data_IF_119111146647
#
_entry.id   IF_119111146647
#
_cell.length_a   1.000
_cell.length_b   1.000
_cell.length_c   1.000
_cell.angle_alpha   90.00
_cell.angle_beta   90.00
_cell.angle_gamma   90.00
#
_symmetry.space_group_name_H-M   'P 1'
#
loop_
_entity.id
_entity.type
_entity.pdbx_description
1 polymer ?
#
# COMPACT_ATOMS: atom_id res chain seq x y z
N UNK A 1 -5.45 -24.85 15.34
CA UNK A 1 -5.84 -24.07 13.94
C UNK A 1 -5.98 -22.53 14.93
N UNK A 2 -5.65 -21.31 14.79
CA UNK A 2 -5.94 -20.68 15.36
C UNK A 2 -6.79 -19.54 14.88
N UNK A 3 -7.99 -19.79 16.17
CA UNK A 3 -9.24 -19.25 15.72
C UNK A 3 -9.30 -17.40 15.04
N UNK A 4 -9.79 -17.15 13.66
CA UNK A 4 -9.43 -15.56 13.42
C UNK A 4 -10.52 -14.88 14.31
N UNK A 5 -10.27 -13.74 15.16
CA UNK A 5 -11.59 -13.62 16.31
C UNK A 5 -12.86 -12.80 15.52
N UNK A 6 -13.94 -12.84 15.64
CA UNK A 6 -14.58 -12.33 14.71
C UNK A 6 -14.66 -10.58 14.27
N UNK A 7 -14.83 -11.63 13.18
CA UNK A 7 -15.08 -9.70 12.35
C UNK A 7 -16.13 -8.80 12.77
N UNK A 8 -16.32 -7.58 12.98
CA UNK A 8 -17.03 -6.74 13.25
C UNK A 8 -17.72 -6.55 12.01
N UNK A 9 -19.19 -6.94 11.95
CA UNK A 9 -20.24 -6.50 10.54
C UNK A 9 -19.09 -4.99 10.15
N UNK A 10 -18.44 -4.83 9.45
CA UNK A 10 -18.17 -3.54 8.44
C UNK A 10 -18.50 -4.32 7.16
N UNK A 11 -19.54 -2.93 6.66
CA UNK A 11 -19.81 -3.16 4.81
C UNK A 11 -18.21 -3.34 4.03
N UNK A 12 -17.70 -4.05 3.58
CA UNK A 12 -16.56 -3.90 2.41
C UNK A 12 -16.89 -2.87 1.52
N UNK A 13 -15.96 -2.14 0.93
CA UNK A 13 -15.85 -1.35 -0.07
C UNK A 13 -16.57 -1.73 -1.10
N UNK A 14 -18.19 -1.71 -1.31
CA UNK A 14 -18.21 -2.26 -2.61
C UNK A 14 -18.58 -1.22 -3.54
N UNK A 15 -18.39 -0.08 -3.67
CA UNK A 15 -18.46 1.36 -4.37
C UNK A 15 -17.35 0.81 -5.53
N UNK A 16 -17.20 0.60 -6.59
CA UNK A 16 -16.83 0.73 -7.64
C UNK A 16 -15.82 1.51 -8.04
N UNK A 17 -14.60 1.81 -8.00
CA UNK A 17 -13.58 2.91 -8.15
C UNK A 17 -14.23 3.88 -9.31
N UNK A 18 -13.93 5.09 -9.28
CA UNK A 18 -14.42 6.16 -9.84
C UNK A 18 -13.30 6.43 -10.85
N UNK A 19 -13.37 7.05 -12.04
CA UNK A 19 -12.29 7.87 -12.69
C UNK A 19 -11.77 6.72 -13.82
N UNK A 20 -10.35 6.88 -13.79
CA UNK A 20 -9.20 6.27 -14.76
C UNK A 20 -9.40 4.69 -13.73
N UNK A 21 -9.68 4.36 -12.89
CA UNK A 21 -9.23 3.02 -12.06
C UNK A 21 -10.71 2.42 -12.43
N UNK A 22 -11.64 3.02 -13.18
CA UNK A 22 -12.93 2.26 -13.83
C UNK A 22 -12.92 2.05 -14.92
N UNK A 23 -11.84 2.46 -15.88
CA UNK A 23 -11.43 2.04 -17.36
C UNK A 23 -11.42 0.53 -17.27
N UNK A 24 -11.03 -0.02 -18.71
CA UNK A 24 -11.01 -1.35 -19.30
C UNK A 24 -10.87 -2.37 -18.43
N UNK A 25 -12.09 -2.52 -17.65
CA UNK A 25 -13.08 -3.14 -16.79
C UNK A 25 -12.62 -3.29 -15.37
N UNK A 26 -12.05 -1.86 -14.87
CA UNK A 26 -11.79 -1.59 -13.76
C UNK A 26 -11.38 -2.45 -12.69
N UNK A 27 -11.66 -1.46 -11.27
CA UNK A 27 -10.30 -1.82 -10.30
C UNK A 27 -11.49 -2.54 -9.35
N UNK A 28 -11.28 -3.67 -8.58
CA UNK A 28 -11.70 -4.67 -7.96
C UNK A 28 -11.47 -5.08 -6.51
N UNK A 29 -10.09 -5.14 -6.61
CA UNK A 29 -9.42 -5.82 -5.55
C UNK A 29 -9.25 -7.10 -5.42
N UNK A 30 -9.58 -7.29 -4.08
CA UNK A 30 -9.95 -8.70 -3.97
C UNK A 30 -11.82 -9.43 -4.59
N UNK A 31 -11.95 -8.58 -5.01
CA UNK A 31 -13.53 -8.66 -5.46
C UNK A 31 -14.62 -8.95 -4.67
N UNK A 32 -15.74 -9.15 -5.11
CA UNK A 32 -17.01 -9.15 -4.35
C UNK A 32 -16.67 -10.49 -2.75
N UNK A 33 -16.52 -11.14 -3.49
CA UNK A 33 -15.96 -12.60 -2.79
C UNK A 33 -14.44 -13.15 -2.65
N UNK A 34 -13.55 -12.67 -2.19
CA UNK A 34 -12.79 -13.04 -2.55
C UNK A 34 -11.76 -14.82 -1.47
N UNK A 35 -11.01 -15.35 -2.44
CA UNK A 35 -10.98 -16.53 -2.34
C UNK A 35 -10.00 -16.16 -0.48
N UNK A 36 -9.63 -15.57 -0.27
CA UNK A 36 -8.79 -15.44 0.70
C UNK A 36 -9.01 -13.95 1.51
N UNK A 37 -9.09 -14.13 3.18
CA UNK A 37 -9.35 -12.84 3.70
C UNK A 37 -8.45 -13.65 5.31
N UNK A 38 -7.35 -11.65 5.27
CA UNK A 38 -6.50 -12.06 6.42
C UNK A 38 -7.19 -10.95 7.65
N UNK A 39 -6.69 -11.06 8.90
CA UNK A 39 -7.06 -10.20 9.77
C UNK A 39 -5.58 -10.11 10.50
N UNK A 40 -5.23 -8.58 10.13
CA UNK A 40 -3.52 -8.17 10.79
C UNK A 40 -3.50 -7.23 11.58
N UNK A 41 -2.94 -7.26 12.97
CA UNK A 41 -2.68 -6.29 13.80
C UNK A 41 -1.32 -6.28 13.46
N UNK A 42 -0.19 -6.82 13.25
CA UNK A 42 1.22 -6.46 13.07
C UNK A 42 1.95 -6.77 11.71
N UNK A 43 3.35 -6.02 11.54
CA UNK A 43 3.90 -6.31 10.25
C UNK A 43 4.32 -7.63 9.75
N UNK A 44 4.63 -8.22 10.89
CA UNK A 44 4.92 -10.18 10.29
C UNK A 44 3.47 -10.72 9.74
N UNK A 45 2.34 -10.43 10.40
CA UNK A 45 0.80 -11.25 9.96
C UNK A 45 0.37 -10.70 8.57
N UNK A 46 1.32 -9.09 8.23
CA UNK A 46 0.78 -8.67 7.11
C UNK A 46 2.15 -9.38 5.96
N UNK A 47 2.83 -9.36 6.61
CA UNK A 47 3.84 -10.19 5.48
C UNK A 47 3.82 -11.65 5.01
N UNK A 48 3.09 -11.93 6.32
CA UNK A 48 2.88 -13.55 6.18
C UNK A 48 1.58 -13.51 4.82
N UNK A 49 0.69 -12.83 5.51
CA UNK A 49 -0.20 -12.87 4.39
C UNK A 49 -0.37 -12.64 2.73
N UNK A 50 0.66 -11.53 2.68
CA UNK A 50 1.02 -11.45 1.66
C UNK A 50 1.57 -12.25 0.77
N UNK A 51 2.92 -12.88 1.22
CA UNK A 51 3.50 -13.98 0.63
C UNK A 51 2.06 -14.97 1.04
N UNK A 52 1.94 -15.78 1.48
CA UNK A 52 0.86 -16.97 1.17
C UNK A 52 -0.40 -16.90 0.03
N UNK A 53 -0.84 -15.62 0.05
CA UNK A 53 -1.86 -15.43 -0.63
C UNK A 53 -1.52 -14.91 -1.88
N UNK A 54 -0.47 -14.85 -2.55
CA UNK A 54 0.37 -14.50 -4.25
C UNK A 54 -0.35 -13.57 -4.64
N UNK A 55 -0.92 -13.62 -6.02
CA UNK A 55 -2.01 -13.20 -6.56
C UNK A 55 -3.43 -13.35 -6.79
N UNK A 56 -3.71 -14.19 -5.68
CA UNK A 56 -5.31 -14.93 -5.73
C UNK A 56 -6.25 -13.66 -4.77
N UNK A 57 -7.03 -13.69 -5.28
CA UNK A 57 -8.63 -12.71 -5.03
C UNK A 57 -8.38 -12.20 -3.24
N UNK A 58 -8.02 -11.39 -2.43
CA UNK A 58 -8.05 -11.11 -1.25
C UNK A 58 -8.67 -9.85 -0.61
N UNK A 59 -8.97 -10.47 0.64
CA UNK A 59 -9.00 -8.96 1.38
C UNK A 59 -7.96 -9.22 3.07
N UNK A 60 -7.29 -7.94 3.21
CA UNK A 60 -6.56 -8.03 4.51
C UNK A 60 -6.86 -6.82 5.33
N UNK A 61 -7.63 -7.52 6.26
CA UNK A 61 -8.04 -6.19 7.34
C UNK A 61 -6.94 -5.55 8.50
N UNK A 62 -6.70 -4.57 8.42
CA UNK A 62 -6.12 -3.86 9.22
C UNK A 62 -6.15 -3.54 10.43
N UNK A 63 -6.13 -3.84 11.44
CA UNK A 63 -6.35 -2.75 12.91
C UNK A 63 -5.46 -2.80 14.00
N UNK A 64 -5.83 -0.97 14.38
CA UNK A 64 -4.45 -0.51 15.11
C UNK A 64 -3.24 -0.41 14.21
N UNK A 65 -2.34 0.05 15.15
CA UNK A 65 -0.97 0.37 14.19
C UNK A 65 -0.33 -0.88 13.88
N UNK A 66 0.14 -0.39 12.54
CA UNK A 66 1.37 -1.41 11.65
C UNK A 66 2.58 -0.84 12.06
N UNK A 67 2.96 -1.03 12.73
CA UNK A 67 4.89 -0.56 12.78
C UNK A 67 5.71 -1.36 11.42
N UNK A 68 5.95 -1.18 10.70
CA UNK A 68 7.22 -1.50 9.94
C UNK A 68 8.89 -1.77 10.71
N UNK A 69 8.99 -0.76 11.09
CA UNK A 69 10.03 -0.90 11.97
C UNK A 69 10.04 -1.99 13.17
N UNK A 70 8.78 -2.97 13.52
CA UNK A 70 8.65 -3.82 14.32
C UNK A 70 8.97 -3.60 15.77
N UNK A 71 9.00 -2.21 15.96
CA UNK A 71 8.97 -1.70 18.11
C UNK A 71 10.78 -1.18 17.58
N UNK A 72 11.63 -1.77 16.70
CA UNK A 72 13.27 -1.13 16.48
C UNK A 72 13.61 -0.71 15.59
N UNK A 73 14.21 0.73 15.78
CA UNK A 73 14.49 1.81 14.74
C UNK A 73 15.49 1.27 13.88
N UNK A 74 15.10 1.91 12.40
CA UNK A 74 15.98 1.48 11.37
C UNK A 74 17.75 1.88 11.58
N UNK A 75 18.74 1.01 11.29
CA UNK A 75 19.98 0.97 11.80
C UNK A 75 20.86 1.71 10.36
N UNK A 76 20.21 1.38 9.54
CA UNK A 76 20.88 2.78 8.22
C UNK A 76 20.09 1.95 6.80
N UNK A 77 20.30 2.79 5.87
CA UNK A 77 19.18 2.77 4.74
C UNK A 77 18.62 1.71 3.83
N UNK A 78 19.56 0.78 4.30
CA UNK A 78 19.63 -0.60 3.35
C UNK A 78 18.75 -1.73 4.35
N UNK A 79 18.87 -1.41 5.99
CA UNK A 79 17.83 -2.02 6.89
C UNK A 79 16.02 -0.97 6.72
N UNK A 80 16.22 -0.02 6.91
CA UNK A 80 15.20 0.56 6.16
C UNK A 80 14.11 0.65 4.93
N UNK A 81 15.01 0.13 4.38
CA UNK A 81 14.46 -0.17 2.49
C UNK A 81 14.38 -1.54 3.01
N UNK A 82 14.34 -2.47 3.56
CA UNK A 82 14.59 -4.11 3.67
C UNK A 82 12.88 -4.00 4.93
N UNK A 83 13.05 -2.85 5.42
CA UNK A 83 11.48 -3.37 6.77
C UNK A 83 10.78 -2.44 6.49
N UNK A 84 11.23 -1.43 5.87
CA UNK A 84 10.20 -0.35 5.78
C UNK A 84 8.95 -0.40 4.57
N UNK A 85 9.76 -1.36 3.48
CA UNK A 85 9.20 -1.07 2.65
C UNK A 85 7.97 -2.34 2.38
N UNK A 86 6.74 -2.45 1.94
CA UNK A 86 5.60 -3.18 2.19
C UNK A 86 5.08 -3.28 0.47
N UNK A 87 5.27 -4.14 0.31
CA UNK A 87 4.67 -4.31 -0.94
C UNK A 87 3.39 -4.83 -1.15
N UNK A 88 2.37 -4.57 -1.90
CA UNK A 88 0.84 -5.14 -2.14
C UNK A 88 1.05 -5.51 -3.69
N UNK A 89 0.49 -6.73 -3.39
CA UNK A 89 0.31 -7.44 -4.59
C UNK A 89 -0.83 -7.52 -5.22
N UNK A 90 -0.90 -8.17 -6.48
CA UNK A 90 -2.41 -8.22 -7.02
C UNK A 90 -3.49 -8.59 -6.62
N UNK A 91 -4.67 -8.17 -6.69
CA UNK A 91 -6.25 -8.52 -6.49
C UNK A 91 -6.29 -8.25 -5.16
N UNK A 92 -5.86 -7.31 -4.20
CA UNK A 92 -5.90 -7.24 -3.06
C UNK A 92 -6.67 -5.85 -2.76
N UNK A 93 -7.50 -5.96 -1.84
CA UNK A 93 -8.48 -5.58 -0.98
C UNK A 93 -7.40 -4.96 0.36
N UNK A 94 -6.69 -4.24 0.50
CA UNK A 94 -6.38 -3.56 2.20
C UNK A 94 -6.90 -2.49 2.79
N UNK A 95 -7.68 -2.55 3.48
CA UNK A 95 -8.62 -1.86 4.38
C UNK A 95 -8.72 -2.30 6.00
N UNK A 96 -8.14 -0.82 6.71
CA UNK A 96 -8.38 -0.84 7.78
C UNK A 96 -9.79 -0.42 8.58
N UNK A 97 -10.00 -1.48 9.54
CA UNK A 97 -11.35 -1.73 10.26
C UNK A 97 -11.84 -0.80 10.57
N UNK A 98 -11.10 0.37 11.15
CA UNK A 98 -11.52 1.82 12.25
C UNK A 98 -10.49 3.06 11.99
N UNK A 99 -10.94 3.99 12.65
CA UNK A 99 -9.96 5.10 12.69
C UNK A 99 -8.53 5.08 13.23
N UNK A 100 -8.77 3.62 14.01
CA UNK A 100 -6.99 3.57 14.73
C UNK A 100 -5.81 3.12 13.83
N UNK A 101 -6.95 2.03 12.26
CA UNK A 101 -6.09 1.65 11.46
C UNK A 101 -4.81 2.70 10.95
N UNK A 102 -3.67 2.12 11.26
CA UNK A 102 -2.45 2.94 10.71
C UNK A 102 -0.88 2.44 10.19
N UNK A 103 -0.44 3.03 9.37
CA UNK A 103 0.72 2.20 8.90
C UNK A 103 1.91 3.55 9.17
N UNK A 104 2.87 2.87 10.15
CA UNK A 104 3.91 4.48 10.55
C UNK A 104 4.80 3.18 10.59
N UNK A 105 6.19 4.18 9.97
CA UNK A 105 7.41 3.80 9.68
C UNK A 105 7.42 2.90 7.98
N UNK A 106 6.08 3.32 7.12
CA UNK A 106 6.04 2.44 6.57
C UNK A 106 6.21 3.11 5.03
N UNK A 107 6.56 2.15 4.01
CA UNK A 107 6.12 2.63 2.67
C UNK A 107 5.66 2.10 1.99
N UNK A 108 4.26 1.97 1.45
CA UNK A 108 3.54 0.86 0.65
C UNK A 108 3.63 1.30 -0.68
N UNK A 109 3.91 -0.15 -1.29
CA UNK A 109 4.38 0.02 -2.60
C UNK A 109 3.25 -1.12 -3.48
N UNK A 110 2.56 -0.36 -4.57
CA UNK A 110 1.89 -1.10 -5.31
C UNK A 110 2.83 -0.97 -6.88
N UNK A 111 3.81 -2.24 -6.92
CA UNK A 111 4.44 -2.17 -7.93
C UNK A 111 4.49 -3.47 -8.33
N UNK A 112 4.51 -3.36 -9.77
CA UNK A 112 4.39 -4.77 -10.85
C UNK A 112 2.77 -5.47 -10.29
N UNK A 113 2.20 -4.62 -10.15
CA UNK A 113 0.50 -4.89 -9.52
C UNK A 113 0.07 -4.40 -10.24
N UNK A 114 -1.70 -5.41 -10.42
CA UNK A 114 -2.87 -4.68 -10.48
C UNK A 114 -3.95 -5.35 -9.43
N UNK A 115 -4.72 -4.33 -10.13
CA UNK A 115 -5.98 -4.36 -9.45
C UNK A 115 -6.04 -4.37 -7.72
N UNK A 116 -5.98 -3.51 -7.37
CA UNK A 116 -5.59 -3.24 -5.84
C UNK A 116 -6.32 -1.94 -5.31
N UNK A 117 -6.84 -1.95 -3.91
CA UNK A 117 -7.47 -1.00 -3.59
C UNK A 117 -7.04 -1.13 -2.11
N UNK A 118 -6.86 -0.14 -1.84
CA UNK A 118 -6.20 0.60 -0.44
C UNK A 118 -7.18 1.51 0.16
N UNK A 119 -7.90 1.49 1.65
CA UNK A 119 -8.98 2.43 1.64
C UNK A 119 -8.79 2.34 3.18
N UNK A 120 -9.25 3.12 3.92
CA UNK A 120 -9.77 3.55 5.37
C UNK A 120 -8.25 3.52 5.99
N UNK A 121 -6.99 3.80 5.90
CA UNK A 121 -6.19 3.80 6.40
C UNK A 121 -5.30 5.03 6.67
N UNK A 122 -4.75 5.25 7.75
CA UNK A 122 -3.96 5.94 8.10
C UNK A 122 -2.82 6.04 7.72
N UNK A 123 -1.67 6.69 7.06
CA UNK A 123 -0.31 6.64 6.90
C UNK A 123 0.02 7.62 7.22
N UNK A 124 1.64 7.41 7.71
CA UNK A 124 2.61 8.38 8.51
C UNK A 124 3.54 7.81 7.91
N UNK A 125 4.45 8.49 7.46
CA UNK A 125 5.86 8.71 6.67
C UNK A 125 6.38 8.18 7.47
N UNK A 126 7.95 7.13 6.84
CA UNK A 126 8.80 6.55 7.79
C UNK A 126 9.75 7.74 8.03
N UNK A 127 10.48 7.73 9.18
CA UNK A 127 11.79 8.28 9.21
C UNK A 127 12.62 8.32 8.61
N UNK A 128 14.03 8.54 7.71
CA UNK A 128 14.65 8.95 7.06
C UNK A 128 15.93 9.04 7.93
N UNK A 129 16.54 7.81 8.09
CA UNK A 129 17.89 7.43 8.55
C UNK A 129 19.27 8.43 8.25
N UNK A 130 19.61 8.16 7.09
CA UNK A 130 20.19 8.54 5.98
C UNK A 130 19.95 9.65 4.95
N UNK A 131 19.48 11.10 5.62
CA UNK A 131 19.35 11.44 4.53
C UNK A 131 20.02 12.18 3.39
N UNK A 132 20.09 11.82 2.02
CA UNK A 132 21.04 12.57 1.24
C UNK A 132 20.68 13.80 0.88
N UNK A 133 21.91 14.15 0.39
CA UNK A 133 21.51 16.02 0.07
C UNK A 133 22.25 15.73 -1.53
N UNK A 134 21.66 15.88 -2.61
CA UNK A 134 21.87 16.37 -3.78
C UNK A 134 22.82 17.53 -3.98
N UNK A 135 24.06 17.65 -4.37
CA UNK A 135 25.17 18.89 -4.42
C UNK A 135 24.83 19.74 -5.97
N UNK A 136 24.15 18.88 -6.73
CA UNK A 136 23.92 19.31 -8.49
C UNK A 136 22.68 20.83 -8.05
N UNK A 137 23.73 22.15 -8.55
CA UNK A 137 22.50 23.21 -8.10
C UNK A 137 21.20 23.14 -8.67
N UNK A 138 19.84 23.19 -8.54
CA UNK A 138 19.11 23.02 -9.07
C UNK A 138 17.49 22.67 -8.56
N UNK A 139 16.93 23.35 -7.43
CA UNK A 139 15.70 23.31 -6.48
C UNK A 139 16.42 22.41 -5.22
N UNK A 140 16.39 22.66 -4.45
CA UNK A 140 16.72 21.89 -3.34
C UNK A 140 15.61 21.36 -2.74
N UNK A 141 15.41 19.82 -3.70
CA UNK A 141 14.55 18.99 -3.06
C UNK A 141 15.30 18.12 -1.91
N UNK A 142 15.09 17.78 -0.94
CA UNK A 142 15.31 16.71 0.19
C UNK A 142 14.57 16.11 0.11
N UNK A 143 14.70 14.95 -0.98
CA UNK A 143 13.67 13.37 -1.27
C UNK A 143 14.40 12.45 -1.56
N UNK A 144 14.72 11.32 -1.02
CA UNK A 144 15.19 9.85 -1.32
C UNK A 144 14.27 9.05 -0.47
N UNK A 145 14.04 8.97 0.57
CA UNK A 145 13.15 8.48 1.18
C UNK A 145 11.33 8.38 1.49
N UNK A 146 10.94 9.35 0.86
CA UNK A 146 9.49 9.67 1.31
C UNK A 146 9.06 9.58 0.08
N UNK A 147 8.31 8.96 -0.91
CA UNK A 147 7.28 8.04 -1.73
C UNK A 147 7.61 9.22 -3.10
N UNK A 148 8.23 8.72 -4.22
CA UNK A 148 7.99 9.38 -5.44
C UNK A 148 7.16 7.69 -5.74
N UNK A 149 5.88 8.47 -5.61
CA UNK A 149 4.80 7.49 -6.59
C UNK A 149 5.35 7.77 -8.06
N UNK A 150 5.81 6.95 -9.12
CA UNK A 150 5.76 7.06 -9.95
C UNK A 150 5.03 6.86 -11.17
N UNK A 151 3.93 7.91 -11.44
CA UNK A 151 3.42 8.14 -12.69
C UNK A 151 3.08 9.23 -12.50
N UNK A 152 2.50 9.81 -14.12
CA UNK A 152 2.70 11.38 -14.22
C UNK A 152 1.74 11.85 -13.84
N UNK A 153 1.91 13.22 -13.02
CA UNK A 153 0.80 13.60 -12.39
C UNK A 153 0.05 13.58 -11.15
N UNK A 154 0.10 15.01 -9.93
CA UNK A 154 -0.75 15.90 -9.40
C UNK A 154 -0.77 14.53 -8.13
N UNK A 155 0.28 15.12 -7.07
CA UNK A 155 -0.42 14.63 -5.79
C UNK A 155 -0.84 16.33 -4.90
N UNK A 156 -2.18 16.51 -4.83
CA UNK A 156 -2.74 17.82 -3.91
C UNK A 156 -2.60 17.71 -2.80
N UNK A 157 -1.96 18.79 -1.56
CA UNK A 157 -1.69 18.00 -0.54
C UNK A 157 -2.94 17.79 0.85
N UNK A 158 -4.12 18.14 0.45
CA UNK A 158 -5.49 17.91 1.17
C UNK A 158 -6.44 17.33 0.48
N UNK A 159 -6.33 15.67 0.33
CA UNK A 159 -7.80 14.84 0.16
C UNK A 159 -7.29 13.62 0.88
N UNK A 160 -8.53 12.99 1.65
CA UNK A 160 -8.49 11.74 2.24
C UNK A 160 -8.18 10.86 1.03
N UNK A 161 -6.78 10.42 0.95
CA UNK A 161 -6.45 9.77 0.49
C UNK A 161 -6.58 7.94 -0.10
N UNK A 162 -8.03 8.20 -1.10
CA UNK A 162 -8.68 6.93 -1.82
C UNK A 162 -7.44 6.69 -3.18
N UNK A 163 -6.42 5.87 -2.59
CA UNK A 163 -5.47 5.66 -3.60
C UNK A 163 -5.92 4.30 -4.28
N UNK A 164 -6.38 4.74 -5.55
CA UNK A 164 -6.80 3.65 -6.34
C UNK A 164 -5.52 3.41 -7.52
N UNK A 165 -4.42 2.56 -7.11
CA UNK A 165 -3.61 2.23 -8.57
C UNK A 165 -3.98 1.41 -9.41
N UNK A 166 -3.91 1.44 -10.83
CA UNK A 166 -3.83 0.80 -12.01
C UNK A 166 -3.40 1.64 -12.65
N UNK A 167 -1.93 0.77 -12.68
CA UNK A 167 -1.71 1.09 -14.30
C UNK A 167 -1.21 -0.08 -14.68
N UNK A 168 -2.10 -1.02 -16.05
CA UNK A 168 -1.66 -2.27 -16.60
C UNK A 168 -1.59 -1.56 -18.18
N UNK A 169 -0.26 -2.08 -18.02
CA UNK A 169 0.00 -0.95 -20.05
C UNK A 169 1.35 -1.63 -20.46
N UNK A 170 1.93 -2.70 -20.58
CA UNK A 170 2.48 -2.71 -21.40
C UNK A 170 1.98 -2.14 -22.97
N UNK A 171 2.77 -1.11 -23.22
CA UNK A 171 3.15 -0.42 -24.59
C UNK A 171 4.04 -0.09 -24.95
N UNK A 172 4.91 -0.61 -25.92
CA UNK A 172 5.81 -0.59 -26.85
C UNK A 172 5.60 0.51 -27.40
N UNK A 173 6.21 1.68 -27.25
CA UNK A 173 6.17 2.66 -28.56
C UNK A 173 7.51 2.75 -28.84
N UNK A 174 7.98 2.12 -30.70
CA UNK A 174 9.06 3.26 -31.46
C UNK A 174 9.28 4.18 -31.57
N UNK A 175 9.97 4.89 -31.59
CA UNK A 175 9.48 6.63 -32.23
C UNK A 175 9.97 6.37 -33.38
N UNK A 176 8.66 7.52 -34.25
CA UNK A 176 9.13 8.45 -35.24
C UNK A 176 10.00 9.51 -34.93
#
# INVERSE_FOLDING_TARGET
MRSINHVPPHKPWYENPIGWASEAGGTTGGGQDPELSYYVKNIEELRQAIKESGDRPKYIWVSGVIDASGGVPYVNRADQSKRGRIFIGSNTTLIGMDHQAKFIESALFVQDANNVIIHNLFIENPVDVEPQFEDQGGSTLCFLFNQRITGPDNCHPNLPFLACFSDSAHHNYSAL
#
